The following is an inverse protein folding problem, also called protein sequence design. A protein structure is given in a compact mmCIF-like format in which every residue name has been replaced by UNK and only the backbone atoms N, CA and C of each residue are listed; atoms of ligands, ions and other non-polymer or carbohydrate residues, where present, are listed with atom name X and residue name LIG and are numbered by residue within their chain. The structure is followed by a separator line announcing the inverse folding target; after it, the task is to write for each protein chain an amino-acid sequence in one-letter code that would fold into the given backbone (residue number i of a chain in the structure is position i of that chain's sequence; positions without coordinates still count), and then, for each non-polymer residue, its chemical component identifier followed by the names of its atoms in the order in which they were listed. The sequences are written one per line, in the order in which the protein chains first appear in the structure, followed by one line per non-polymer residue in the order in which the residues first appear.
data_IF_383190735914
#
_entry.id   IF_383190735914
#
_cell.length_a   1.000
_cell.length_b   1.000
_cell.length_c   1.000
_cell.angle_alpha   90.00
_cell.angle_beta   90.00
_cell.angle_gamma   90.00
#
_symmetry.space_group_name_H-M   'P 1'
#
loop_
_entity.id
_entity.type
_entity.pdbx_description
1 polymer ?
#
# COMPACT_ATOMS: atom_id res chain seq x y z
N UNK A 1 -24.30 11.89 -2.43
CA UNK A 1 -23.33 10.69 -2.86
C UNK A 1 -22.19 10.36 -1.95
N UNK A 2 -22.64 9.29 -1.03
CA UNK A 2 -21.27 8.76 0.36
C UNK A 2 -20.89 7.65 -1.20
N UNK A 3 -19.96 7.44 -0.99
CA UNK A 3 -19.53 5.82 -1.85
C UNK A 3 -20.05 4.76 -0.89
N UNK A 4 -20.27 4.08 -0.82
CA UNK A 4 -20.13 2.82 0.69
C UNK A 4 -18.80 1.90 0.03
N UNK A 5 -18.22 1.89 1.28
CA UNK A 5 -17.38 0.70 1.32
C UNK A 5 -15.77 1.02 0.64
N UNK A 6 -15.17 2.32 1.32
CA UNK A 6 -14.02 2.14 1.43
C UNK A 6 -13.32 1.46 2.73
N UNK A 7 -12.95 -0.04 2.52
CA UNK A 7 -12.83 -0.76 4.07
C UNK A 7 -11.66 0.06 4.20
N UNK A 8 -11.71 0.01 5.61
CA UNK A 8 -10.50 0.91 6.62
C UNK A 8 -9.26 -0.13 6.07
N UNK A 9 -8.28 0.26 5.63
CA UNK A 9 -7.22 -0.68 5.36
C UNK A 9 -6.36 -1.15 6.96
N UNK A 10 -6.27 -2.62 7.07
CA UNK A 10 -5.62 -3.44 8.19
C UNK A 10 -4.38 -4.47 7.71
N UNK A 11 -3.56 -4.66 9.30
CA UNK A 11 -2.73 -5.42 8.26
C UNK A 11 -2.59 -6.62 7.86
N UNK A 12 -1.75 -6.61 7.07
CA UNK A 12 -2.28 -8.00 6.38
C UNK A 12 -2.94 -7.78 4.82
N UNK A 13 -3.50 -6.84 4.90
CA UNK A 13 -4.55 -6.18 3.50
C UNK A 13 -3.38 -5.69 2.29
N UNK A 14 -3.63 -6.26 1.27
CA UNK A 14 -2.99 -5.06 0.08
C UNK A 14 -3.71 -4.51 -0.48
N UNK A 15 -3.29 -3.13 -0.85
CA UNK A 15 -3.47 -2.01 -1.10
C UNK A 15 -3.06 -1.48 -1.95
N UNK A 16 -3.65 -0.33 -3.25
CA UNK A 16 -2.71 0.26 -3.25
C UNK A 16 -2.37 2.09 -3.37
N UNK A 17 -1.18 2.37 -3.71
CA UNK A 17 -1.23 3.46 -3.23
C UNK A 17 -0.28 4.38 -4.30
N UNK A 18 -0.52 5.97 -4.51
CA UNK A 18 0.59 6.53 -5.37
C UNK A 18 1.64 6.67 -4.64
N UNK A 19 2.65 6.55 -5.23
CA UNK A 19 4.15 6.17 -5.13
C UNK A 19 4.62 7.16 -6.60
N UNK A 20 5.43 8.75 -6.75
CA UNK A 20 5.67 9.49 -7.48
C UNK A 20 4.49 9.34 -8.73
N UNK A 21 4.60 8.70 -9.83
CA UNK A 21 3.66 9.26 -10.61
C UNK A 21 2.90 8.15 -10.85
N UNK A 22 3.03 7.02 -10.29
CA UNK A 22 2.49 5.57 -10.66
C UNK A 22 1.57 4.89 -9.72
N UNK A 23 1.03 4.23 -9.69
CA UNK A 23 0.09 3.62 -8.60
C UNK A 23 0.63 2.01 -8.51
N UNK A 24 1.42 1.62 -7.24
CA UNK A 24 1.93 0.55 -6.72
C UNK A 24 1.04 -0.20 -5.92
N UNK A 25 0.70 -1.46 -5.60
CA UNK A 25 0.61 -2.20 -5.12
C UNK A 25 1.84 -2.40 -3.82
N UNK A 26 0.84 -2.16 -2.58
CA UNK A 26 1.41 -2.41 -1.49
C UNK A 26 1.23 -3.05 -0.36
N UNK A 27 1.92 -3.83 0.86
CA UNK A 27 1.35 -4.38 1.94
C UNK A 27 0.91 -3.49 2.93
N UNK A 28 0.31 -3.95 3.65
CA UNK A 28 -0.52 -2.78 4.96
C UNK A 28 0.58 -3.65 5.97
N UNK A 29 1.46 -3.01 6.73
CA UNK A 29 2.26 -3.52 7.44
C UNK A 29 1.42 -3.10 9.20
N UNK A 30 1.37 -2.03 9.45
CA UNK A 30 0.86 -0.89 10.50
C UNK A 30 -0.25 -0.06 10.14
N UNK A 31 -0.99 0.04 11.34
CA UNK A 31 -2.22 1.07 11.15
C UNK A 31 -1.88 1.60 12.44
N UNK A 32 -1.62 2.67 12.31
CA UNK A 32 -1.16 3.78 13.67
C UNK A 32 -2.60 4.81 13.79
N UNK A 33 -3.51 4.73 14.46
CA UNK A 33 -4.16 6.06 14.26
C UNK A 33 -4.63 6.18 12.64
N UNK A 34 -4.32 7.69 12.19
CA UNK A 34 -4.36 8.33 10.83
C UNK A 34 -3.17 7.78 9.80
N UNK A 35 -2.13 7.08 10.59
CA UNK A 35 -1.18 6.61 9.54
C UNK A 35 -1.41 5.22 9.22
N UNK A 36 -0.72 4.75 7.78
CA UNK A 36 -0.54 3.64 7.64
C UNK A 36 1.10 3.48 7.03
N UNK A 37 1.47 2.43 7.50
CA UNK A 37 2.84 1.60 7.44
C UNK A 37 2.34 0.62 6.41
N UNK A 38 3.18 0.54 5.08
CA UNK A 38 3.12 -0.33 3.84
C UNK A 38 4.45 -0.69 3.49
N UNK A 39 4.64 -2.29 3.20
CA UNK A 39 5.35 -2.62 2.40
C UNK A 39 5.15 -2.33 0.45
N UNK A 40 5.77 -1.59 -0.37
CA UNK A 40 5.61 -1.32 -1.85
C UNK A 40 6.41 -3.22 -2.08
N UNK A 41 4.98 -3.82 -2.32
CA UNK A 41 5.43 -4.91 -3.74
C UNK A 41 5.74 -4.66 -4.87
N UNK A 42 7.24 -4.77 -5.07
CA UNK A 42 7.55 -4.77 -6.43
C UNK A 42 7.28 -6.21 -7.73
N UNK A 43 6.81 -5.61 -8.60
CA UNK A 43 6.67 -6.33 -9.54
C UNK A 43 7.19 -6.32 -10.40
N UNK A 44 8.47 -6.36 -10.42
CA UNK A 44 9.30 -6.33 -12.15
C UNK A 44 9.67 -7.45 -12.11
N UNK A 45 9.60 -8.16 -13.57
CA UNK A 45 10.00 -9.34 -13.45
C UNK A 45 11.44 -9.82 -14.02
N UNK A 46 11.84 -8.42 -14.09
CA UNK A 46 13.45 -8.47 -14.43
C UNK A 46 14.33 -8.04 -13.53
N UNK A 47 14.07 -7.79 -12.45
CA UNK A 47 14.55 -7.70 -10.97
C UNK A 47 14.63 -8.78 -10.52
N UNK A 48 15.30 -9.37 -9.75
CA UNK A 48 15.33 -10.82 -8.82
C UNK A 48 14.98 -10.22 -7.68
N UNK A 49 13.76 -11.60 -7.33
CA UNK A 49 13.60 -11.29 -5.83
C UNK A 49 14.38 -11.08 -4.82
N UNK A 50 15.90 -11.97 -4.66
CA UNK A 50 16.77 -11.73 -3.91
C UNK A 50 17.33 -10.64 -3.89
N UNK A 51 16.99 -9.57 -4.63
CA UNK A 51 17.80 -8.35 -5.27
C UNK A 51 16.69 -6.76 -4.83
N UNK A 52 16.27 -7.25 -4.22
CA UNK A 52 14.39 -6.19 -4.14
C UNK A 52 14.59 -6.11 -2.68
N UNK A 53 15.48 -4.87 -2.12
CA UNK A 53 14.92 -4.18 -0.92
C UNK A 53 13.62 -4.02 -0.42
N UNK A 54 12.85 -4.58 0.81
CA UNK A 54 11.91 -4.19 0.89
C UNK A 54 11.57 -2.53 1.24
N UNK A 55 11.13 -2.29 0.67
CA UNK A 55 10.51 -0.04 0.47
C UNK A 55 9.35 -0.09 1.27
N UNK A 56 9.63 0.28 2.66
CA UNK A 56 8.72 0.68 3.54
C UNK A 56 8.03 2.63 3.40
N UNK A 57 6.72 2.68 3.49
CA UNK A 57 6.11 3.58 3.12
C UNK A 57 5.20 4.18 4.17
N UNK A 58 5.14 5.19 4.37
CA UNK A 58 4.05 5.52 5.73
C UNK A 58 3.00 6.86 5.11
N UNK A 59 1.79 6.66 4.89
CA UNK A 59 1.00 7.49 3.96
C UNK A 59 -0.36 8.17 5.13
N UNK A 60 -0.82 8.97 5.10
CA UNK A 60 -1.95 8.97 5.40
C UNK A 60 -3.23 8.36 4.73
N UNK A 61 -4.09 7.93 6.48
CA UNK A 61 -5.38 6.55 6.07
C UNK A 61 -5.96 7.30 4.57
N UNK A 62 -6.26 8.46 4.63
CA UNK A 62 -6.76 8.32 3.90
C UNK A 62 -6.64 8.78 2.19
N UNK A 63 -5.29 8.57 1.43
CA UNK A 63 -4.47 8.57 1.12
C UNK A 63 -4.09 7.20 0.34
N UNK A 64 -4.58 5.60 0.97
CA UNK A 64 -4.79 4.54 1.01
C UNK A 64 -6.15 4.09 0.44
N UNK A 65 -5.58 3.35 -0.89
CA UNK A 65 -6.88 3.04 -1.72
C UNK A 65 -7.00 1.72 -1.33
N UNK A 66 -8.11 1.51 -1.11
CA UNK A 66 -8.69 -0.20 -0.88
C UNK A 66 -8.50 -1.02 -2.60
N UNK A 67 -7.74 -2.77 -2.78
CA UNK A 67 -7.81 -2.74 -3.49
C UNK A 67 -9.53 -3.88 -3.24
N UNK A 68 -10.11 -4.16 -4.35
CA UNK A 68 -11.51 -4.35 -4.26
C UNK A 68 -11.36 -6.04 -4.70
#
# INVERSE_FOLDING_TARGET
MTSPNATDPKAGDTVRIVFGVDTVDALVVRVEGDKVTMQIIWNDPTTPEEDIEPVFVTYPRQLVMPKE
#
